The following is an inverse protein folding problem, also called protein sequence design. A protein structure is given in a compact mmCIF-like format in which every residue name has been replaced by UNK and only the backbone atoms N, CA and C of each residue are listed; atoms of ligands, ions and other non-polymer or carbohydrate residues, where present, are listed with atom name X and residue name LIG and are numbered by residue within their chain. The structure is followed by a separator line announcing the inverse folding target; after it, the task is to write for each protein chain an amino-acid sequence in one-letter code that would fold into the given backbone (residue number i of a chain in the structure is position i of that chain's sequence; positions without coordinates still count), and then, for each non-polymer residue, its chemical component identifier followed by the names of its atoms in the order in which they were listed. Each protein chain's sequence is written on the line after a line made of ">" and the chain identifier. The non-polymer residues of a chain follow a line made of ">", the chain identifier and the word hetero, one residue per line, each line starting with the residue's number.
data_IF_724322290338
#
_entry.id   IF_724322290338
#
_cell.length_a   1.000
_cell.length_b   1.000
_cell.length_c   1.000
_cell.angle_alpha   90.00
_cell.angle_beta   90.00
_cell.angle_gamma   90.00
#
_symmetry.space_group_name_H-M   'P 1'
#
loop_
_entity.id
_entity.type
_entity.pdbx_description
1 polymer ?
#
# COMPACT_ATOMS: atom_id res chain seq x y z
N UNK A 1 14.68 6.20 -1.45
CA UNK A 1 15.62 6.59 -0.76
C UNK A 1 16.40 5.22 -0.94
N UNK A 2 17.91 4.88 -1.21
CA UNK A 2 18.49 3.90 -1.44
C UNK A 2 19.84 4.22 -0.31
N UNK A 3 19.89 3.19 0.68
CA UNK A 3 20.45 2.80 1.37
C UNK A 3 21.77 1.46 1.45
N UNK A 4 23.01 1.78 0.84
CA UNK A 4 23.47 0.52 0.51
C UNK A 4 24.25 -0.44 1.57
N UNK A 5 25.13 -1.05 1.50
CA UNK A 5 26.16 -1.22 2.74
C UNK A 5 25.47 -1.90 3.84
N UNK A 6 23.69 -2.62 3.92
CA UNK A 6 23.12 -2.88 5.30
C UNK A 6 22.96 -4.23 5.32
N UNK A 7 23.05 -4.47 6.91
CA UNK A 7 22.79 -6.32 7.14
C UNK A 7 21.77 -6.45 6.48
N UNK A 8 22.08 -8.13 5.51
CA UNK A 8 20.88 -8.65 4.78
C UNK A 8 21.04 -9.97 5.30
N UNK A 9 20.09 -11.08 5.11
CA UNK A 9 19.55 -12.21 5.06
C UNK A 9 21.25 -13.09 4.65
N UNK A 10 21.59 -13.77 5.22
CA UNK A 10 23.02 -14.78 4.40
C UNK A 10 21.87 -15.38 3.34
N UNK A 11 20.99 -16.12 3.77
CA UNK A 11 20.34 -16.69 2.67
C UNK A 11 19.49 -15.71 1.74
N UNK A 12 20.00 -14.39 1.44
CA UNK A 12 19.48 -14.26 0.39
C UNK A 12 20.30 -13.76 -0.86
N UNK A 13 20.03 -14.56 -1.76
CA UNK A 13 21.33 -14.87 -3.04
C UNK A 13 21.32 -13.48 -3.93
N UNK A 14 20.27 -12.80 -3.67
CA UNK A 14 20.07 -11.50 -4.57
C UNK A 14 21.10 -10.63 -3.78
N UNK A 15 21.66 -10.80 -2.76
CA UNK A 15 22.43 -9.88 -2.34
C UNK A 15 23.87 -9.49 -2.75
N UNK A 16 24.64 -8.99 -3.15
CA UNK A 16 25.65 -8.53 -4.00
C UNK A 16 26.85 -9.50 -2.86
N UNK A 17 26.73 -9.41 -1.77
CA UNK A 17 27.90 -9.79 -1.01
C UNK A 17 27.02 -10.63 0.64
N UNK A 18 27.20 -12.04 0.17
CA UNK A 18 26.46 -12.64 2.07
C UNK A 18 26.42 -11.83 3.07
N UNK A 19 24.75 -12.13 3.71
CA UNK A 19 25.01 -10.94 4.85
C UNK A 19 25.04 -9.45 4.59
N UNK A 20 25.59 -8.96 3.31
CA UNK A 20 25.28 -7.49 2.85
C UNK A 20 24.59 -6.96 1.88
N UNK A 21 23.87 -6.20 1.79
CA UNK A 21 23.31 -5.72 0.72
C UNK A 21 22.59 -4.07 0.56
N UNK A 22 21.85 -3.44 -0.01
CA UNK A 22 21.07 -2.49 -0.19
C UNK A 22 19.24 -2.59 0.45
N UNK A 23 18.57 -1.27 0.95
CA UNK A 23 17.57 -1.78 1.62
C UNK A 23 16.89 -0.03 0.61
N UNK A 24 16.07 -0.16 -0.11
CA UNK A 24 15.40 0.80 -0.73
C UNK A 24 14.02 1.21 0.29
N UNK A 25 14.20 2.39 0.64
CA UNK A 25 12.13 3.23 0.70
C UNK A 25 12.02 3.88 -0.05
N UNK A 26 10.67 2.91 -0.02
CA UNK A 26 9.52 4.39 -1.60
C UNK A 26 8.86 4.99 -0.73
N UNK A 27 8.70 6.36 -0.58
CA UNK A 27 7.80 6.92 0.19
C UNK A 27 6.74 7.39 -1.15
N UNK A 28 5.83 6.72 -0.59
CA UNK A 28 4.30 6.31 -1.57
C UNK A 28 2.97 7.26 -1.09
N UNK A 29 3.63 7.64 -0.02
CA UNK A 29 2.44 8.81 1.02
C UNK A 29 1.98 9.58 0.25
N UNK A 30 0.87 10.75 0.19
CA UNK A 30 -0.03 11.47 -0.34
C UNK A 30 0.92 12.79 0.22
N UNK A 31 1.63 13.78 -0.68
CA UNK A 31 2.72 15.00 -0.51
C UNK A 31 2.14 16.11 0.16
N UNK A 32 3.37 16.70 1.75
CA UNK A 32 2.17 17.45 1.92
C UNK A 32 3.18 19.17 1.41
N UNK A 33 2.84 19.89 1.63
CA UNK A 33 2.70 21.26 0.96
C UNK A 33 4.94 21.76 1.61
N UNK A 34 5.31 22.03 0.51
CA UNK A 34 6.96 21.65 0.89
C UNK A 34 7.67 20.38 0.34
N UNK A 35 6.75 19.42 0.03
CA UNK A 35 7.20 18.83 -0.63
C UNK A 35 7.04 18.18 -1.99
N UNK A 36 5.95 19.48 -2.58
CA UNK A 36 5.28 19.46 -3.55
C UNK A 36 4.89 20.72 -3.92
N UNK A 37 5.03 21.34 -4.91
CA UNK A 37 4.47 22.16 -5.84
C UNK A 37 3.45 22.09 -6.42
N UNK A 38 2.46 21.22 -6.24
CA UNK A 38 1.45 21.08 -7.36
C UNK A 38 -0.18 20.49 -6.16
N UNK A 39 -1.41 21.21 -6.72
CA UNK A 39 -2.30 20.37 -6.31
C UNK A 39 -2.31 19.14 -5.89
N UNK A 40 -2.62 18.43 -4.59
CA UNK A 40 -2.15 17.13 -4.63
C UNK A 40 -3.44 16.41 -4.58
N UNK A 41 -4.49 14.87 -5.61
CA UNK A 41 -5.14 14.46 -5.60
C UNK A 41 -6.54 14.48 -4.58
N UNK A 42 -7.75 14.54 -4.15
CA UNK A 42 -8.34 14.30 -3.54
C UNK A 42 -8.99 12.78 -3.16
N UNK A 43 -8.17 11.81 -2.16
CA UNK A 43 -8.62 10.50 -2.31
C UNK A 43 -10.49 10.05 -2.99
N UNK A 44 -10.96 9.09 -3.18
CA UNK A 44 -12.40 9.22 -3.29
C UNK A 44 -12.49 8.42 -1.77
N UNK A 45 -13.71 8.74 -1.09
CA UNK A 45 -13.77 8.04 0.11
C UNK A 45 -15.12 7.94 -0.03
N UNK A 46 -15.52 6.36 0.15
CA UNK A 46 -17.04 5.75 0.20
C UNK A 46 -18.12 6.63 0.79
N UNK A 47 -18.94 6.74 0.55
CA UNK A 47 -20.27 7.23 1.47
C UNK A 47 -20.18 6.08 2.82
N UNK A 48 -20.06 6.37 4.20
CA UNK A 48 -20.04 5.29 5.61
C UNK A 48 -21.56 5.03 5.00
N UNK A 49 -22.86 5.45 4.92
CA UNK A 49 -23.85 5.23 5.24
C UNK A 49 -24.40 4.27 4.14
N UNK A 50 -23.91 4.35 2.76
CA UNK A 50 -24.01 3.75 1.10
C UNK A 50 -23.53 2.36 1.63
N UNK A 51 -22.28 2.17 2.11
CA UNK A 51 -21.58 0.99 2.68
C UNK A 51 -22.11 0.31 3.38
N UNK A 52 -22.65 0.78 4.92
CA UNK A 52 -23.28 0.09 5.83
C UNK A 52 -24.88 -0.78 5.43
N UNK A 53 -25.51 -0.16 4.49
CA UNK A 53 -26.70 -0.04 3.71
C UNK A 53 -26.35 -1.38 2.68
N UNK A 54 -25.51 -1.61 1.97
CA UNK A 54 -25.38 -2.37 0.87
C UNK A 54 -24.71 -3.33 1.43
N UNK A 55 -24.20 -3.48 2.91
CA UNK A 55 -23.51 -4.52 3.39
C UNK A 55 -24.86 -4.97 4.40
N UNK A 56 -25.75 -4.60 4.84
CA UNK A 56 -27.29 -5.13 5.60
C UNK A 56 -27.80 -5.96 4.59
N UNK A 57 -27.99 -5.62 2.88
CA UNK A 57 -28.70 -6.33 2.46
C UNK A 57 -27.90 -7.24 1.58
N UNK A 58 -26.97 -7.34 1.99
CA UNK A 58 -26.13 -7.98 0.38
C UNK A 58 -26.23 -9.16 0.39
N UNK A 59 -26.50 -10.16 1.62
CA UNK A 59 -27.15 -11.57 1.34
C UNK A 59 -28.59 -11.99 0.66
N UNK A 60 -29.08 -11.09 1.16
CA UNK A 60 -30.45 -10.83 0.11
C UNK A 60 -30.84 -10.65 -1.07
N UNK A 61 -29.22 -9.79 -1.71
CA UNK A 61 -29.39 -9.58 -2.63
C UNK A 61 -28.72 -11.37 -3.98
N UNK A 62 -28.62 -11.68 -2.91
CA UNK A 62 -27.83 -13.12 -3.46
C UNK A 62 -26.70 -13.50 -5.06
N UNK A 63 -26.15 -12.04 -5.13
CA UNK A 63 -24.93 -11.88 -5.97
C UNK A 63 -24.41 -12.86 -6.74
N UNK A 64 -24.01 -13.69 -5.38
CA UNK A 64 -23.37 -15.00 -5.90
C UNK A 64 -24.19 -16.61 -5.29
N UNK A 65 -23.79 -17.41 -6.50
CA UNK A 65 -24.33 -18.85 -5.67
C UNK A 65 -23.90 -19.91 -4.53
N UNK A 66 -24.70 -19.65 -3.82
CA UNK A 66 -24.51 -20.73 -2.44
C UNK A 66 -23.79 -22.24 -3.46
N UNK A 67 -22.99 -22.70 -2.87
CA UNK A 67 -22.66 -24.02 -3.56
C UNK A 67 -23.42 -24.98 -2.65
#
# INVERSE_FOLDING_TARGET
>A
VLVENTPIDYLDFASPVSGLGSKMGLDATNKWPGETQREWGRPIKKDPAVTARIDAIWDELAIFKQQ
#
